data_IF_437049910219
#
_entry.id   IF_437049910219
#
_cell.length_a   1.000
_cell.length_b   1.000
_cell.length_c   1.000
_cell.angle_alpha   90.00
_cell.angle_beta   90.00
_cell.angle_gamma   90.00
#
_symmetry.space_group_name_H-M   'P 1'
#
loop_
_entity.id
_entity.type
_entity.pdbx_description
1 polymer ?
#
# COMPACT_ATOMS: atom_id res chain seq x y z
N UNK A 1 1.51 -12.26 2.55
CA UNK A 1 3.10 -12.60 1.94
C UNK A 1 3.06 -14.13 0.61
N UNK A 2 2.94 -13.79 -0.49
CA UNK A 2 3.08 -15.29 -1.23
C UNK A 2 4.19 -15.92 -0.47
N UNK A 3 3.67 -17.52 -1.18
CA UNK A 3 5.01 -18.80 -0.73
C UNK A 3 6.00 -18.86 -1.42
N UNK A 4 5.96 -17.92 -2.32
CA UNK A 4 7.02 -17.42 -3.51
C UNK A 4 8.15 -16.43 -3.12
N UNK A 5 7.64 -15.24 -2.39
CA UNK A 5 8.56 -14.45 -1.93
C UNK A 5 8.06 -13.86 -0.08
N UNK A 6 8.29 -14.40 0.68
CA UNK A 6 8.73 -13.86 2.32
C UNK A 6 9.86 -12.82 2.87
N UNK A 7 9.05 -12.02 3.35
CA UNK A 7 10.60 -11.33 4.16
C UNK A 7 11.40 -12.58 5.05
N UNK A 8 12.75 -12.03 4.92
CA UNK A 8 13.68 -12.70 6.01
C UNK A 8 13.59 -12.29 7.65
N UNK A 9 13.35 -11.08 7.56
CA UNK A 9 12.57 -10.57 8.91
C UNK A 9 11.06 -11.42 9.41
N UNK A 10 10.94 -11.66 10.38
CA UNK A 10 10.26 -12.39 10.88
C UNK A 10 9.11 -10.89 11.60
N UNK A 11 8.14 -10.80 12.70
CA UNK A 11 7.80 -10.42 13.38
C UNK A 11 8.70 -10.15 14.94
N UNK A 12 9.40 -11.69 14.88
CA UNK A 12 10.02 -11.61 16.45
C UNK A 12 11.62 -10.73 15.49
N UNK A 13 12.04 -11.60 14.49
CA UNK A 13 13.28 -10.52 14.53
C UNK A 13 13.49 -9.07 14.02
N UNK A 14 12.51 -8.56 13.18
CA UNK A 14 12.34 -7.40 13.10
C UNK A 14 12.02 -6.35 13.81
N UNK A 15 11.10 -6.91 15.10
CA UNK A 15 10.79 -6.25 15.99
C UNK A 15 12.15 -5.95 17.30
N UNK A 16 13.09 -7.13 17.11
CA UNK A 16 13.92 -7.10 18.23
C UNK A 16 14.95 -5.80 17.36
N UNK A 17 15.42 -5.82 16.07
CA UNK A 17 15.96 -5.34 15.40
C UNK A 17 16.36 -3.62 15.63
N UNK A 18 14.56 -3.44 15.46
CA UNK A 18 13.48 -2.26 15.83
C UNK A 18 13.94 -1.83 17.26
N UNK A 19 13.94 -2.60 18.47
CA UNK A 19 14.31 -2.42 19.57
C UNK A 19 15.98 -1.61 19.75
N UNK A 20 16.84 -2.82 19.10
CA UNK A 20 17.52 -2.42 19.33
C UNK A 20 18.59 -1.14 18.86
N UNK A 21 17.51 -0.76 17.61
CA UNK A 21 17.87 0.16 16.90
C UNK A 21 17.14 1.83 17.54
N UNK A 22 16.13 1.52 18.42
CA UNK A 22 15.55 2.31 19.55
C UNK A 22 14.11 3.22 18.93
N UNK A 23 13.53 2.19 17.82
CA UNK A 23 12.34 2.24 17.51
C UNK A 23 11.49 1.53 18.86
N UNK A 24 10.31 2.04 19.21
CA UNK A 24 9.48 1.07 20.10
C UNK A 24 8.56 0.83 19.54
N UNK A 25 7.44 1.07 18.64
CA UNK A 25 6.51 0.95 17.90
C UNK A 25 6.60 0.68 16.39
N UNK A 26 5.61 -0.29 15.90
CA UNK A 26 5.65 -0.58 14.33
C UNK A 26 4.17 -0.43 14.07
N UNK A 27 4.01 0.05 13.07
CA UNK A 27 2.72 -0.68 11.97
C UNK A 27 2.77 -1.14 10.71
N UNK A 28 2.61 -2.08 10.75
CA UNK A 28 2.82 -3.43 9.67
C UNK A 28 1.09 -3.11 8.96
N UNK A 29 1.72 -4.01 7.48
CA UNK A 29 0.57 -3.69 7.10
C UNK A 29 -0.50 -5.23 6.78
N UNK A 30 -1.50 -5.69 7.17
CA UNK A 30 -2.80 -6.96 7.22
C UNK A 30 -2.31 -6.82 5.81
N UNK A 31 -2.32 -7.49 4.66
CA UNK A 31 -2.73 -7.81 3.35
C UNK A 31 -3.65 -8.72 3.18
N UNK A 32 -5.14 -7.78 2.22
CA UNK A 32 -5.95 -8.04 1.46
C UNK A 32 -5.50 -7.94 0.37
N UNK A 33 -4.65 -9.59 -0.84
CA UNK A 33 -4.84 -9.62 -1.68
C UNK A 33 -5.99 -9.75 -2.66
N UNK A 34 -5.78 -10.01 -3.70
CA UNK A 34 -7.01 -9.77 -4.93
C UNK A 34 -7.70 -11.43 -4.85
N UNK A 35 -9.04 -11.32 -4.67
CA UNK A 35 -10.13 -12.39 -4.35
C UNK A 35 -9.92 -12.66 -2.85
N UNK A 36 -9.41 -12.37 -1.89
CA UNK A 36 -9.23 -12.63 -0.35
C UNK A 36 -9.91 -11.83 0.22
N UNK A 37 -10.22 -12.62 1.46
CA UNK A 37 -11.35 -12.03 2.70
C UNK A 37 -10.29 -10.87 3.39
N UNK A 38 -10.78 -9.77 3.97
CA UNK A 38 -10.30 -8.53 4.62
C UNK A 38 -10.26 -9.06 5.96
N UNK A 39 -11.64 -9.30 6.96
CA UNK A 39 -10.81 -9.85 8.00
C UNK A 39 -10.30 -11.11 7.80
N UNK A 40 -9.67 -12.40 7.20
CA UNK A 40 -8.95 -12.98 6.72
C UNK A 40 -7.34 -12.71 6.96
N UNK A 41 -7.08 -11.73 6.09
CA UNK A 41 -6.14 -11.22 5.96
C UNK A 41 -5.28 -10.38 7.42
N UNK A 42 -6.03 -9.72 8.03
CA UNK A 42 -5.94 -9.28 9.37
C UNK A 42 -5.91 -10.54 10.52
N UNK A 43 -6.62 -11.38 10.22
CA UNK A 43 -6.70 -12.76 11.60
C UNK A 43 -4.86 -13.03 11.01
N UNK A 44 -5.28 -13.37 10.14
CA UNK A 44 -3.73 -14.00 9.26
C UNK A 44 -2.39 -13.30 10.14
N UNK A 45 -2.43 -11.88 9.92
CA UNK A 45 -1.02 -11.29 10.00
C UNK A 45 -1.14 -10.77 11.85
N UNK A 46 -2.23 -11.31 12.34
CA UNK A 46 -2.75 -10.70 14.06
C UNK A 46 -1.77 -12.23 14.53
N UNK A 47 -2.60 -13.54 14.01
CA UNK A 47 -1.77 -14.74 14.37
C UNK A 47 -0.41 -14.67 13.86
N UNK A 48 0.36 -14.58 13.00
CA UNK A 48 1.69 -13.98 12.70
C UNK A 48 2.16 -13.25 13.79
N UNK A 49 1.77 -12.47 14.32
CA UNK A 49 2.45 -11.84 15.63
C UNK A 49 2.46 -12.29 16.76
N UNK A 50 1.66 -12.81 16.70
CA UNK A 50 0.72 -13.05 18.26
C UNK A 50 2.09 -13.77 19.43
N UNK A 51 2.60 -12.93 20.24
CA UNK A 51 3.72 -13.40 21.43
C UNK A 51 5.09 -13.56 20.82
N UNK A 52 5.02 -12.96 19.46
CA UNK A 52 6.25 -12.78 18.60
C UNK A 52 7.18 -11.65 18.94
N UNK A 53 6.17 -10.15 19.49
CA UNK A 53 7.46 -8.85 18.87
C UNK A 53 7.70 -8.45 20.52
N UNK A 54 9.12 -7.81 20.09
CA UNK A 54 9.64 -7.06 21.37
C UNK A 54 9.07 -5.94 21.62
N UNK A 55 8.41 -5.06 20.91
CA UNK A 55 8.26 -3.84 20.74
C UNK A 55 6.51 -3.56 20.93
N UNK A 56 5.75 -2.30 20.95
CA UNK A 56 4.20 -2.25 20.61
C UNK A 56 3.99 -2.20 19.38
N UNK A 57 2.80 -2.91 18.49
CA UNK A 57 2.65 -3.11 17.62
C UNK A 57 0.74 -2.89 17.14
N UNK A 58 0.54 -2.36 15.60
CA UNK A 58 -0.34 -1.93 15.17
C UNK A 58 -0.38 -2.78 13.59
N UNK A 59 -1.33 -2.86 12.95
CA UNK A 59 -1.85 -3.03 11.40
C UNK A 59 -2.24 -1.61 10.90
N UNK A 60 -1.64 -1.38 9.82
CA UNK A 60 -2.60 -0.56 8.62
C UNK A 60 -3.27 -1.70 7.80
N UNK A 61 -4.30 -1.58 7.12
CA UNK A 61 -5.01 -2.46 6.08
C UNK A 61 -4.37 -2.35 4.67
N UNK A 62 -3.35 -3.22 4.04
CA UNK A 62 -3.42 -3.24 2.39
C UNK A 62 -5.11 -3.63 1.68
N UNK A 63 -5.03 -3.36 0.87
CA UNK A 63 -6.49 -3.39 -0.15
C UNK A 63 -5.88 -3.83 -1.19
N UNK A 64 -6.59 -4.52 -1.92
CA UNK A 64 -5.84 -5.53 -3.30
C UNK A 64 -7.65 -5.92 -3.46
N UNK A 65 -8.11 -5.65 -3.29
CA UNK A 65 -9.81 -5.92 -4.07
C UNK A 65 -10.63 -5.20 -3.61
N UNK A 66 -11.20 -4.69 -4.28
CA UNK A 66 -12.33 -3.10 -3.97
C UNK A 66 -13.87 -3.92 -4.52
N UNK A 67 -14.60 -4.36 -4.06
CA UNK A 67 -15.70 -4.15 -4.24
C UNK A 67 -17.16 -4.33 -2.65
N UNK A 68 -18.20 -4.72 -3.42
CA UNK A 68 -19.47 -4.38 -2.35
C UNK A 68 -18.97 -4.82 -0.99
N UNK A 69 -18.69 -6.11 -0.54
CA UNK A 69 -18.40 -7.06 0.66
C UNK A 69 -17.02 -6.17 1.20
N UNK A 70 -15.94 -6.35 0.38
CA UNK A 70 -15.15 -5.69 0.67
C UNK A 70 -14.87 -4.11 1.58
N UNK A 71 -15.88 -3.06 0.99
CA UNK A 71 -16.10 -2.17 1.64
C UNK A 71 -16.80 -2.05 2.85
N UNK A 72 -17.24 -3.16 2.71
CA UNK A 72 -18.60 -3.20 4.35
C UNK A 72 -17.45 -3.95 5.03
N UNK A 73 -16.44 -4.38 5.07
CA UNK A 73 -15.09 -5.23 5.96
C UNK A 73 -14.42 -4.41 6.37
N UNK A 74 -13.95 -3.50 5.72
CA UNK A 74 -12.69 -1.83 5.61
C UNK A 74 -13.64 -1.61 6.76
N UNK A 75 -14.35 -0.94 6.32
CA UNK A 75 -15.31 -0.20 6.95
C UNK A 75 -15.18 -0.50 8.68
N UNK A 76 -16.14 -1.99 8.93
CA UNK A 76 -15.71 -2.59 10.02
C UNK A 76 -14.84 -2.56 10.87
N UNK A 77 -13.20 -2.56 10.32
CA UNK A 77 -12.10 -2.51 10.62
C UNK A 77 -11.96 -1.45 11.72
N UNK A 78 -12.48 -0.43 11.62
CA UNK A 78 -12.09 0.67 12.30
C UNK A 78 -13.13 0.30 13.89
N UNK A 79 -13.70 0.30 13.82
CA UNK A 79 -13.91 0.14 15.53
C UNK A 79 -12.84 -1.28 15.88
N UNK A 80 -12.73 -2.15 15.11
CA UNK A 80 -11.13 -2.67 15.63
C UNK A 80 -9.53 -2.30 15.85
N UNK A 81 -9.86 -1.15 15.50
CA UNK A 81 -8.36 -0.06 15.75
C UNK A 81 -8.00 0.02 14.69
N UNK A 82 -8.19 -0.32 13.40
CA UNK A 82 -7.58 -0.35 11.92
C UNK A 82 -8.01 0.73 11.44
N UNK A 83 -7.47 2.07 11.41
CA UNK A 83 -8.03 3.45 10.65
C UNK A 83 -6.89 3.94 9.68
N UNK A 84 -6.23 3.19 8.64
CA UNK A 84 -5.62 3.33 7.97
C UNK A 84 -5.63 2.36 6.88
N UNK A 85 -5.72 2.89 5.55
CA UNK A 85 -5.86 1.80 4.28
C UNK A 85 -5.38 2.02 3.56
N UNK A 86 -4.44 1.13 2.64
CA UNK A 86 -3.53 1.29 1.93
C UNK A 86 -4.11 0.70 0.63
N UNK A 87 -3.56 1.79 -0.39
CA UNK A 87 -4.15 1.47 -1.54
C UNK A 87 -2.73 1.18 -2.86
N UNK A 88 -3.09 1.39 -3.73
CA UNK A 88 -1.91 0.72 -5.02
C UNK A 88 -2.52 0.77 -6.22
N UNK A 89 -1.61 2.07 -6.83
CA UNK A 89 -1.89 2.39 -8.18
C UNK A 89 -0.97 1.46 -9.05
N UNK A 90 -0.62 0.62 -8.42
CA UNK A 90 0.51 -0.38 -9.39
C UNK A 90 0.18 -2.12 -9.17
N UNK A 91 1.04 -2.80 -9.25
CA UNK A 91 1.00 -4.41 -9.69
C UNK A 91 -0.95 -4.51 -9.92
N UNK A 92 -1.14 -4.77 -11.10
CA UNK A 92 -2.25 -5.52 -11.77
C UNK A 92 -2.92 -5.94 -11.40
N UNK A 93 -2.04 -7.58 -11.01
CA UNK A 93 -2.42 -8.80 -10.92
C UNK A 93 -2.76 -9.26 -9.11
N UNK A 94 -2.64 -8.36 -8.45
CA UNK A 94 -2.21 -8.20 -6.93
C UNK A 94 -2.74 -7.60 -5.80
N UNK A 95 -2.84 -6.21 -6.50
CA UNK A 95 -2.82 -5.19 -5.78
C UNK A 95 -3.62 -3.56 -5.88
N UNK A 96 -3.71 -3.66 -7.47
CA UNK A 96 -3.80 -3.06 -8.30
C UNK A 96 -5.18 -2.31 -8.03
N UNK A 97 -5.94 -1.09 -7.61
CA UNK A 97 -7.12 -0.47 -7.77
C UNK A 97 -6.91 0.78 -8.58
N UNK A 98 -8.03 0.69 -9.57
CA UNK A 98 -8.28 1.63 -10.86
C UNK A 98 -8.97 3.29 -9.65
N UNK A 99 -8.91 4.11 -10.72
CA UNK A 99 -9.25 5.59 -10.29
C UNK A 99 -10.89 5.71 -9.39
N UNK A 100 -11.69 4.77 -9.39
CA UNK A 100 -12.82 4.71 -9.41
C UNK A 100 -13.45 3.50 -7.79
N UNK A 101 -12.51 2.40 -7.83
CA UNK A 101 -12.33 1.45 -6.68
C UNK A 101 -11.33 2.62 -5.55
N UNK A 102 -9.92 3.33 -5.59
CA UNK A 102 -9.72 4.37 -5.21
C UNK A 102 -10.61 5.48 -4.65
N UNK A 103 -11.41 5.94 -5.27
CA UNK A 103 -12.20 7.24 -4.85
C UNK A 103 -12.82 6.39 -4.24
N UNK A 104 -14.02 5.26 -4.19
CA UNK A 104 -14.86 4.57 -3.02
C UNK A 104 -14.03 4.64 -1.78
N UNK A 105 -12.80 4.04 -1.71
CA UNK A 105 -12.32 3.62 -0.50
C UNK A 105 -11.69 5.04 0.20
N UNK A 106 -11.85 5.97 -0.23
CA UNK A 106 -11.46 7.58 -0.65
C UNK A 106 -12.76 8.11 0.46
N UNK A 107 -14.08 7.83 0.14
CA UNK A 107 -15.07 8.32 0.71
C UNK A 107 -15.12 7.65 1.67
N UNK A 108 -15.43 6.31 1.87
CA UNK A 108 -15.36 5.46 3.08
C UNK A 108 -14.47 6.05 4.17
N UNK A 109 -13.72 6.46 3.78
CA UNK A 109 -12.14 6.83 4.60
C UNK A 109 -12.95 8.57 5.34
N UNK A 110 -13.09 9.10 4.45
CA UNK A 110 -14.03 10.51 4.77
C UNK A 110 -15.00 10.31 5.64
N UNK A 111 -15.60 9.24 5.24
CA UNK A 111 -17.03 9.17 6.44
C UNK A 111 -16.22 8.56 7.64
N UNK A 112 -15.42 7.71 7.33
CA UNK A 112 -15.24 7.28 9.35
C UNK A 112 -14.12 7.66 9.92
N UNK A 113 -13.35 9.13 9.10
CA UNK A 113 -12.19 9.49 10.06
C UNK A 113 -10.81 8.68 9.75
N UNK A 114 -10.77 8.03 8.75
CA UNK A 114 -9.62 6.77 8.08
C UNK A 114 -8.76 7.64 7.30
N UNK A 115 -7.63 6.65 7.67
CA UNK A 115 -6.26 7.53 6.53
C UNK A 115 -6.38 6.91 5.36
N UNK A 116 -6.13 7.60 4.19
CA UNK A 116 -5.58 6.48 3.04
C UNK A 116 -4.04 6.75 2.83
N UNK A 117 -3.62 5.51 2.65
CA UNK A 117 -2.38 5.49 2.41
C UNK A 117 -1.73 5.24 0.77
N UNK A 118 -1.24 5.87 0.19
CA UNK A 118 -1.35 5.65 -1.43
C UNK A 118 0.01 5.13 -1.75
N UNK A 119 0.53 4.10 -2.84
CA UNK A 119 1.65 3.22 -3.01
C UNK A 119 1.05 4.26 -4.48
N UNK A 120 1.77 5.34 -4.91
CA UNK A 120 1.94 6.05 -6.31
C UNK A 120 2.50 6.04 -7.33
N UNK A 121 2.45 4.95 -7.94
CA UNK A 121 3.60 4.50 -9.39
C UNK A 121 2.09 4.64 -10.65
N UNK A 122 2.48 4.75 -11.54
CA UNK A 122 1.99 4.12 -12.74
C UNK A 122 1.97 2.94 -12.89
N UNK A 123 1.08 1.65 -12.46
CA UNK A 123 1.74 0.51 -12.99
C UNK A 123 0.87 0.04 -14.14
N UNK A 124 0.61 0.74 -14.90
CA UNK A 124 -0.13 0.30 -16.07
C UNK A 124 1.32 0.45 -17.15
N UNK A 125 1.94 1.57 -16.83
CA UNK A 125 2.74 2.50 -17.75
C UNK A 125 3.72 1.39 -17.60
N UNK A 126 4.22 1.43 -16.05
CA UNK A 126 5.32 0.72 -15.92
C UNK A 126 5.40 -0.98 -16.36
N UNK A 127 4.52 -1.40 -16.34
CA UNK A 127 4.14 -2.79 -17.13
C UNK A 127 4.89 -2.78 -18.69
N UNK A 128 4.22 -1.56 -19.13
CA UNK A 128 4.93 -1.92 -20.58
C UNK A 128 6.29 -1.62 -20.78
N UNK A 129 6.97 -0.44 -20.07
CA UNK A 129 8.32 -0.21 -19.82
C UNK A 129 8.84 -1.85 -19.60
N UNK A 130 8.36 -2.47 -18.95
CA UNK A 130 9.37 -3.86 -18.20
C UNK A 130 9.02 -4.87 -19.44
N UNK A 131 7.98 -4.94 -20.23
CA UNK A 131 7.67 -5.90 -21.27
C UNK A 131 8.91 -5.12 -22.22
N UNK A 132 8.98 -3.95 -22.81
CA UNK A 132 10.01 -3.31 -23.50
C UNK A 132 11.38 -3.55 -23.05
N UNK A 133 11.64 -4.08 -22.38
CA UNK A 133 12.68 -4.24 -21.35
C UNK A 133 13.40 -5.78 -21.41
N UNK A 134 12.55 -6.23 -20.98
CA UNK A 134 12.60 -7.91 -21.46
C UNK A 134 12.61 -8.34 -22.29
N UNK A 135 11.90 -7.84 -23.62
CA UNK A 135 12.18 -8.33 -25.15
C UNK A 135 13.09 -7.78 -25.82
N UNK A 136 14.15 -6.67 -25.28
CA UNK A 136 15.55 -6.60 -25.47
C UNK A 136 16.33 -7.26 -24.83
N UNK A 137 15.91 -8.44 -24.45
CA UNK A 137 16.93 -9.21 -23.33
C UNK A 137 17.73 -8.14 -21.86
N UNK A 138 17.12 -7.04 -21.42
CA UNK A 138 17.43 -5.95 -20.49
C UNK A 138 16.81 -6.49 -18.97
N UNK A 139 17.59 -7.47 -18.56
CA UNK A 139 17.26 -8.55 -17.80
C UNK A 139 17.72 -8.21 -16.30
N UNK A 140 18.93 -7.59 -16.29
CA UNK A 140 19.52 -7.00 -14.99
C UNK A 140 18.92 -6.17 -14.04
N UNK A 141 19.08 -6.06 -13.20
CA UNK A 141 18.47 -5.46 -11.75
C UNK A 141 17.96 -4.28 -12.05
N UNK A 142 19.23 -3.24 -12.99
CA UNK A 142 19.14 -2.00 -12.84
C UNK A 142 17.97 -1.53 -14.00
N UNK A 143 17.44 -2.67 -14.65
CA UNK A 143 16.35 -2.11 -15.39
C UNK A 143 15.27 -1.95 -14.43
N UNK A 144 15.01 -2.66 -13.12
CA UNK A 144 13.80 -2.50 -11.85
C UNK A 144 13.91 -0.75 -12.05
N UNK A 145 14.88 -0.20 -11.72
CA UNK A 145 14.84 1.26 -11.48
C UNK A 145 14.45 2.32 -12.92
N UNK A 146 14.94 1.58 -14.25
CA UNK A 146 14.94 2.36 -15.38
C UNK A 146 13.27 2.25 -15.94
N UNK A 147 12.75 1.08 -15.59
CA UNK A 147 11.55 0.75 -16.01
C UNK A 147 10.59 1.73 -15.07
N UNK A 148 10.61 2.18 -14.07
CA UNK A 148 9.78 3.13 -13.54
C UNK A 148 10.49 4.68 -13.13
N UNK A 149 10.72 5.86 -14.28
CA UNK A 149 11.42 6.97 -14.00
C UNK A 149 10.55 7.28 -13.44
N UNK A 150 11.13 8.97 -12.67
CA UNK A 150 9.76 9.29 -11.53
C UNK A 150 8.67 10.41 -12.32
N UNK A 151 9.04 10.51 -13.31
CA UNK A 151 7.25 11.46 -13.98
C UNK A 151 6.19 10.31 -13.72
N UNK A 152 6.14 8.57 -13.49
CA UNK A 152 5.36 8.14 -13.18
C UNK A 152 4.75 7.97 -11.99
N UNK A 153 5.64 8.26 -11.06
CA UNK A 153 5.47 8.48 -9.44
C UNK A 153 4.66 9.72 -9.30
N UNK A 154 5.32 10.82 -10.02
CA UNK A 154 4.43 12.14 -10.33
C UNK A 154 3.27 12.36 -10.81
N UNK A 155 2.89 11.31 -11.54
CA UNK A 155 1.39 11.55 -12.23
C UNK A 155 0.94 10.54 -11.38
N UNK A 156 0.72 9.64 -10.65
CA UNK A 156 0.13 9.15 -9.66
C UNK A 156 -0.33 10.12 -8.64
N UNK A 157 1.35 10.36 -7.95
CA UNK A 157 0.84 10.84 -6.79
C UNK A 157 -0.07 12.76 -7.25
N UNK A 158 -0.28 12.88 -8.38
CA UNK A 158 -0.82 13.71 -9.02
C UNK A 158 -2.23 13.25 -9.25
N UNK A 159 -2.62 12.56 -9.28
CA UNK A 159 -4.12 11.49 -9.55
C UNK A 159 -4.50 11.34 -8.15
N UNK A 160 -3.62 10.58 -7.11
CA UNK A 160 -4.16 10.47 -5.96
C UNK A 160 -4.17 11.57 -5.35
N UNK A 161 -3.80 12.55 -5.29
CA UNK A 161 -4.50 14.19 -4.73
C UNK A 161 -5.53 14.34 -5.41
N UNK A 162 -5.86 14.57 -6.93
CA UNK A 162 -7.30 15.08 -7.00
C UNK A 162 -8.06 14.18 -6.72
N UNK A 163 -8.15 12.77 -6.74
CA UNK A 163 -8.96 11.71 -6.02
C UNK A 163 -9.42 12.15 -5.16
N UNK A 164 -8.62 12.35 -4.35
CA UNK A 164 -8.88 12.65 -2.51
C UNK A 164 -9.59 13.93 -2.32
N UNK A 165 -9.00 14.88 -2.92
CA UNK A 165 -9.58 16.19 -3.19
C UNK A 165 -11.32 16.35 -3.39
N UNK A 166 -11.73 15.54 -4.27
CA UNK A 166 -12.76 15.04 -4.31
C UNK A 166 -13.68 13.92 -3.38
N UNK A 167 -13.35 13.53 -2.89
CA UNK A 167 -13.56 12.31 -2.34
C UNK A 167 -13.43 13.44 -0.47
N UNK A 168 -12.72 14.72 -0.61
CA UNK A 168 -12.56 15.15 1.06
C UNK A 168 -11.81 14.17 2.26
N UNK A 169 -10.93 13.32 1.45
CA UNK A 169 -10.69 12.30 1.94
C UNK A 169 -9.15 13.05 2.44
N UNK A 170 -8.16 12.48 3.76
CA UNK A 170 -6.76 12.81 4.08
C UNK A 170 -6.68 11.33 3.08
N UNK A 171 -5.23 12.07 2.63
CA UNK A 171 -4.15 11.24 1.78
C UNK A 171 -2.34 11.10 2.06
N UNK A 172 -2.08 10.15 2.56
CA UNK A 172 -0.68 10.20 3.02
C UNK A 172 0.29 9.44 2.06
N UNK A 173 0.92 9.91 1.21
CA UNK A 173 1.63 9.55 -0.34
C UNK A 173 2.66 8.17 1.01
N UNK A 174 2.93 7.16 0.37
CA UNK A 174 4.08 6.63 1.36
C UNK A 174 4.91 6.49 0.74
N UNK A 175 6.18 6.37 1.06
CA UNK A 175 7.60 5.98 0.30
C UNK A 175 8.21 6.72 -0.86
N UNK A 176 7.57 7.90 -0.54
CA UNK A 176 7.86 9.47 -1.24
C UNK A 176 9.28 9.37 -1.81
N UNK A 177 9.73 8.67 -3.28
CA UNK A 177 10.95 9.02 -3.61
C UNK A 177 11.69 9.84 -4.62
N UNK A 178 10.96 10.42 -5.26
CA UNK A 178 11.14 10.85 -6.60
C UNK A 178 10.77 13.04 -6.07
N UNK A 179 11.57 13.52 -6.71
CA UNK A 179 11.50 15.26 -6.38
C UNK A 179 10.34 15.72 -7.31
N UNK A 180 9.73 14.64 -8.31
CA UNK A 180 8.17 14.89 -8.76
C UNK A 180 7.21 14.56 -8.27
N UNK A 181 7.42 13.34 -7.44
CA UNK A 181 6.54 12.86 -5.95
C UNK A 181 6.10 14.13 -5.25
N UNK A 182 7.34 14.65 -4.80
CA UNK A 182 7.59 15.71 -3.91
C UNK A 182 7.17 16.72 -4.11
N UNK A 183 6.76 17.24 -5.78
CA UNK A 183 6.82 18.48 -5.76
C UNK A 183 5.04 18.89 -6.31
N UNK A 184 4.55 17.38 -6.48
CA UNK A 184 3.09 17.16 -6.16
C UNK A 184 2.71 17.54 -5.08
N UNK A 185 3.20 16.60 -3.93
CA UNK A 185 2.77 17.21 -2.89
C UNK A 185 2.56 18.24 -2.06
N UNK A 186 4.11 19.24 -2.16
CA UNK A 186 4.49 20.25 -1.89
C UNK A 186 3.73 21.58 -2.32
N UNK A 187 2.63 21.12 -3.27
CA UNK A 187 1.89 22.11 -4.06
C UNK A 187 0.30 22.23 -3.63
N UNK A 188 -0.28 21.16 -2.88
CA UNK A 188 -1.38 20.84 -2.59
C UNK A 188 -1.89 21.69 -1.58
#
# INVERSE_FOLDING_TARGET
>A
MSDEATSSDTFESGTQAAAWGGTTTVIDFAGQIKGSSVPDAIESRLAEAEGQCAIDYSLHLSVGDVHTQSLIDIRNTVDSGITSFKLFMAYPDAWYSDDGQILQVMQLAAETGSMIMMHAENGIAIDVLREQAATQGKLGSVWHGRTRPPELEGEATHRAIQLAVVAGAPLYIVHLSSVNALKEVSRA
#
